data_IF_416611664914
#
_entry.id   IF_416611664914
#
_cell.length_a   1.000
_cell.length_b   1.000
_cell.length_c   1.000
_cell.angle_alpha   90.00
_cell.angle_beta   90.00
_cell.angle_gamma   90.00
#
_symmetry.space_group_name_H-M   'P 1'
#
loop_
_entity.id
_entity.type
_entity.pdbx_description
1 polymer ?
#
# COMPACT_ATOMS: atom_id res chain seq x y z
N UNK A 1 -7.74 6.39 18.14
CA UNK A 1 -6.93 7.23 18.44
C UNK A 1 -6.94 7.91 19.68
N UNK A 2 -5.88 7.67 20.49
CA UNK A 2 -5.78 8.51 21.99
C UNK A 2 -6.11 10.00 21.94
N UNK A 3 -5.68 10.64 20.60
CA UNK A 3 -5.70 11.91 20.56
C UNK A 3 -5.91 12.52 19.22
N UNK A 4 -7.01 13.16 18.83
CA UNK A 4 -7.82 14.05 17.66
C UNK A 4 -6.61 14.62 17.30
N UNK A 5 -6.08 14.01 16.04
CA UNK A 5 -5.21 15.08 15.38
C UNK A 5 -6.42 16.43 14.74
N UNK A 6 -5.51 17.76 15.15
CA UNK A 6 -6.50 18.89 14.35
C UNK A 6 -5.60 19.69 13.96
N UNK A 7 -5.53 20.53 13.08
CA UNK A 7 -4.99 21.85 12.76
C UNK A 7 -6.07 23.09 13.31
N UNK A 8 -5.17 23.45 14.29
CA UNK A 8 -6.07 24.52 14.76
C UNK A 8 -5.39 26.13 13.88
N UNK A 9 -6.75 26.79 13.36
CA UNK A 9 -6.55 27.87 12.88
C UNK A 9 -6.16 29.36 13.94
N UNK A 10 -4.91 29.67 13.93
CA UNK A 10 -4.40 30.69 15.23
C UNK A 10 -4.08 32.15 14.65
N UNK A 11 -4.56 31.97 12.95
CA UNK A 11 -4.63 33.62 12.42
C UNK A 11 -5.15 34.23 12.92
N UNK A 12 -4.13 35.45 14.01
CA UNK A 12 -4.89 36.23 14.46
C UNK A 12 -5.44 36.62 16.13
N UNK A 13 -5.37 35.12 16.06
CA UNK A 13 -5.98 34.70 17.63
C UNK A 13 -4.96 35.40 18.95
N UNK A 14 -5.31 35.30 19.87
CA UNK A 14 -4.36 35.04 20.71
C UNK A 14 -3.97 33.95 21.47
N UNK A 15 -2.81 33.85 21.50
CA UNK A 15 -2.00 32.93 22.37
C UNK A 15 -0.84 33.14 23.39
N UNK A 16 -0.94 32.88 24.68
CA UNK A 16 -0.15 32.71 25.92
C UNK A 16 0.63 31.86 26.08
N UNK A 17 2.13 32.77 26.21
CA UNK A 17 3.49 32.11 26.17
C UNK A 17 4.10 32.15 28.26
N UNK A 18 3.69 31.27 28.86
CA UNK A 18 4.39 31.96 30.43
C UNK A 18 5.72 31.36 30.27
N UNK A 19 6.41 31.63 30.69
CA UNK A 19 7.79 31.28 30.98
C UNK A 19 8.70 31.72 30.23
N UNK A 20 9.80 31.27 30.54
CA UNK A 20 11.57 32.29 29.55
C UNK A 20 12.42 31.21 29.17
N UNK A 21 13.20 31.13 28.54
CA UNK A 21 14.37 30.56 27.84
C UNK A 21 13.86 29.39 26.91
N UNK A 22 14.69 28.22 26.45
CA UNK A 22 14.69 28.05 24.55
C UNK A 22 13.02 26.90 24.43
N UNK A 23 12.95 26.70 25.67
CA UNK A 23 11.80 25.71 25.58
C UNK A 23 10.37 26.49 25.32
N UNK A 24 10.16 27.95 26.02
CA UNK A 24 8.96 29.01 25.58
C UNK A 24 9.02 29.49 24.64
N UNK A 25 10.73 29.70 24.02
CA UNK A 25 10.81 30.64 23.00
C UNK A 25 10.42 29.89 21.38
N UNK A 26 10.85 28.35 21.49
CA UNK A 26 10.86 27.37 20.75
C UNK A 26 8.49 27.29 20.01
N UNK A 27 8.35 27.60 21.37
CA UNK A 27 6.12 27.62 21.72
C UNK A 27 6.17 28.71 20.80
N UNK A 28 6.40 29.85 21.18
CA UNK A 28 6.25 31.17 20.95
C UNK A 28 6.32 31.35 19.03
N UNK A 29 7.76 31.03 18.71
CA UNK A 29 7.99 30.88 17.49
C UNK A 29 7.14 30.16 16.99
N UNK A 30 6.83 29.10 17.29
CA UNK A 30 5.63 28.13 16.79
C UNK A 30 4.77 28.53 16.39
N UNK A 31 3.87 29.73 17.63
CA UNK A 31 2.58 30.43 17.45
C UNK A 31 2.41 31.62 16.26
N UNK A 32 3.79 32.59 16.57
CA UNK A 32 4.11 33.58 15.31
C UNK A 32 3.86 32.84 13.69
N UNK A 33 4.72 31.59 14.14
CA UNK A 33 4.70 30.93 12.40
C UNK A 33 3.16 30.48 11.56
N UNK A 34 2.53 30.18 12.89
CA UNK A 34 0.96 29.87 12.88
C UNK A 34 -0.33 31.19 12.57
N UNK A 35 0.47 32.72 12.80
CA UNK A 35 -0.11 33.64 12.90
C UNK A 35 -1.01 34.09 13.97
N UNK A 36 -0.50 33.92 14.89
CA UNK A 36 -0.74 34.22 16.35
C UNK A 36 -0.41 35.53 16.56
N UNK A 37 -1.29 36.01 17.67
CA UNK A 37 -0.78 37.14 18.66
C UNK A 37 -0.05 36.73 19.96
N UNK A 38 0.95 36.33 20.03
CA UNK A 38 1.77 35.78 21.01
C UNK A 38 1.95 37.22 22.54
N UNK A 39 1.28 36.85 23.18
CA UNK A 39 1.23 37.49 24.66
C UNK A 39 1.97 36.54 25.51
N UNK A 40 3.14 37.63 25.96
CA UNK A 40 3.93 36.83 27.22
C UNK A 40 3.86 37.86 28.77
N UNK A 41 3.27 37.43 29.54
CA UNK A 41 3.00 37.73 30.86
C UNK A 41 4.83 38.48 31.04
N UNK A 42 4.29 39.63 31.91
CA UNK A 42 5.72 40.14 32.06
C UNK A 42 6.22 39.68 33.43
N UNK A 43 5.07 38.80 34.04
CA UNK A 43 5.88 38.63 35.90
C UNK A 43 5.92 36.92 35.52
N UNK A 44 6.96 36.35 36.40
CA UNK A 44 6.71 34.96 36.84
C UNK A 44 5.44 34.76 36.74
N UNK A 45 4.55 35.13 37.57
CA UNK A 45 2.96 33.93 37.96
C UNK A 45 2.25 35.09 36.93
N UNK A 46 1.79 34.42 35.47
CA UNK A 46 0.44 34.84 35.22
C UNK A 46 -0.67 35.27 35.86
N UNK A 47 -1.71 35.93 35.78
CA UNK A 47 -2.67 36.18 36.22
C UNK A 47 -3.55 35.98 34.95
N UNK A 48 -5.21 35.42 35.65
CA UNK A 48 -6.19 35.25 35.09
C UNK A 48 -6.58 36.24 34.16
N UNK A 49 -6.30 37.36 33.66
CA UNK A 49 -6.19 38.51 33.06
C UNK A 49 -5.34 38.28 31.73
N UNK A 50 -4.16 37.33 31.81
CA UNK A 50 -3.73 37.18 31.04
C UNK A 50 -4.01 36.21 29.98
N UNK A 51 -5.10 35.06 30.40
CA UNK A 51 -5.37 33.85 29.60
C UNK A 51 -7.01 34.68 29.05
N UNK A 52 -7.51 35.26 29.62
CA UNK A 52 -8.77 35.79 28.90
C UNK A 52 -8.75 35.69 26.90
N UNK A 53 -9.58 35.44 26.55
CA UNK A 53 -9.66 35.20 25.05
C UNK A 53 -8.52 34.69 24.56
N UNK A 54 -7.60 33.99 25.09
CA UNK A 54 -6.55 33.17 24.28
C UNK A 54 -6.86 32.00 23.82
N UNK A 55 -6.53 31.62 22.53
CA UNK A 55 -7.04 30.34 21.93
C UNK A 55 -6.50 28.99 22.44
N UNK A 56 -5.20 29.51 23.15
CA UNK A 56 -4.44 28.76 23.66
C UNK A 56 -3.57 28.96 24.70
N UNK A 57 -3.12 28.13 25.36
CA UNK A 57 -1.03 28.65 26.37
C UNK A 57 -0.42 27.62 25.86
N UNK A 58 0.20 27.84 26.08
CA UNK A 58 1.96 27.34 26.44
C UNK A 58 2.63 27.80 27.46
N UNK A 59 3.09 26.60 28.19
CA UNK A 59 3.39 26.92 29.44
C UNK A 59 5.09 26.34 29.69
N UNK A 60 5.88 26.56 30.00
CA UNK A 60 7.17 26.35 30.30
C UNK A 60 7.93 27.45 30.83
N UNK A 61 7.49 27.20 32.35
CA UNK A 61 8.18 27.99 33.67
C UNK A 61 9.98 27.44 34.15
N UNK A 62 9.82 26.18 33.46
CA UNK A 62 10.73 24.92 33.60
C UNK A 62 10.76 24.57 34.99
N UNK A 63 10.13 24.58 36.14
CA UNK A 63 9.45 24.50 37.84
C UNK A 63 7.79 23.89 37.84
N UNK A 64 8.47 22.37 38.41
CA UNK A 64 6.25 22.27 38.23
C UNK A 64 5.48 22.48 39.37
N UNK A 65 5.67 23.41 39.91
CA UNK A 65 5.14 24.23 40.99
C UNK A 65 4.60 25.64 40.01
N UNK A 66 5.87 26.15 39.33
CA UNK A 66 5.11 27.42 38.37
C UNK A 66 4.54 26.80 37.38
N UNK A 67 4.57 25.59 36.88
CA UNK A 67 3.91 24.93 35.82
C UNK A 67 2.44 24.48 35.91
N UNK A 68 2.04 24.10 37.29
CA UNK A 68 1.11 23.86 37.61
C UNK A 68 0.05 25.03 37.98
N UNK A 69 0.54 26.09 39.04
CA UNK A 69 0.10 27.25 38.92
C UNK A 69 -0.64 27.63 37.72
N UNK A 70 0.33 28.23 36.57
CA UNK A 70 -0.15 28.54 35.58
C UNK A 70 -0.91 28.09 34.84
N UNK A 71 -1.14 26.66 34.71
CA UNK A 71 -2.26 25.40 34.09
C UNK A 71 -3.21 25.55 34.87
N UNK A 72 -3.39 25.88 36.25
CA UNK A 72 -4.78 25.60 37.00
C UNK A 72 -5.71 27.20 36.85
N UNK A 73 -4.69 27.94 36.44
CA UNK A 73 -5.36 29.25 35.91
C UNK A 73 -5.57 29.49 34.81
N UNK A 74 -4.73 29.16 33.78
CA UNK A 74 -5.47 28.73 32.28
C UNK A 74 -6.30 27.99 32.37
N UNK A 75 -6.85 27.02 33.32
CA UNK A 75 -7.82 25.85 32.81
C UNK A 75 -9.35 26.44 33.54
N UNK A 76 -9.22 27.32 34.72
CA UNK A 76 -10.15 28.07 35.07
C UNK A 76 -10.56 29.19 34.69
N UNK A 77 -9.99 29.63 33.28
CA UNK A 77 -10.03 30.65 32.17
C UNK A 77 -11.21 29.82 30.84
N UNK A 78 -11.07 28.24 31.02
CA UNK A 78 -11.48 27.76 29.80
C UNK A 78 -10.22 27.71 28.62
N UNK A 79 -9.24 27.98 29.03
CA UNK A 79 -7.98 27.33 27.91
C UNK A 79 -7.34 26.47 27.67
N UNK A 80 -7.14 25.95 26.46
CA UNK A 80 -6.25 24.52 26.87
C UNK A 80 -4.85 24.61 26.76
N UNK A 81 -4.37 24.01 27.19
CA UNK A 81 -2.69 24.18 27.69
C UNK A 81 -2.07 23.04 27.07
N UNK A 82 -0.87 23.35 26.61
CA UNK A 82 0.44 22.54 26.77
C UNK A 82 1.58 23.06 27.81
N UNK A 83 1.97 22.13 28.75
CA UNK A 83 3.16 22.42 29.47
C UNK A 83 4.23 21.47 29.07
N UNK A 84 5.49 21.84 28.51
CA UNK A 84 6.74 21.68 28.30
C UNK A 84 7.16 20.22 29.49
N UNK A 85 7.27 19.52 28.60
CA UNK A 85 8.13 18.20 29.35
C UNK A 85 6.69 17.31 30.14
N UNK A 86 5.80 17.85 30.47
CA UNK A 86 4.70 17.27 31.43
C UNK A 86 3.34 17.03 30.95
N UNK A 87 3.26 16.16 29.70
CA UNK A 87 2.10 15.42 29.29
C UNK A 87 0.70 15.18 29.94
N UNK A 88 1.12 14.78 31.50
CA UNK A 88 -0.20 15.13 32.66
C UNK A 88 -0.32 16.04 33.01
N UNK A 89 0.11 17.33 32.32
CA UNK A 89 -0.99 18.36 32.72
C UNK A 89 -1.33 19.08 31.18
N UNK A 90 -1.27 18.50 30.13
CA UNK A 90 -1.64 19.05 28.89
C UNK A 90 -3.14 18.51 28.71
N UNK A 91 -3.77 19.81 27.77
CA UNK A 91 -5.04 19.30 27.07
C UNK A 91 -4.71 19.23 25.62
N UNK A 92 -3.55 19.51 25.08
CA UNK A 92 -3.11 19.04 23.45
C UNK A 92 -1.49 18.77 23.88
N UNK A 93 -1.01 17.79 22.69
CA UNK A 93 0.22 17.84 22.48
C UNK A 93 0.71 18.63 21.28
N UNK A 94 1.91 19.04 20.93
CA UNK A 94 2.92 19.40 19.60
C UNK A 94 3.02 18.25 19.03
N UNK A 95 2.95 18.00 17.93
CA UNK A 95 3.51 16.70 17.14
C UNK A 95 4.41 17.43 16.52
N UNK A 96 5.54 16.11 15.71
CA UNK A 96 6.81 16.90 14.77
C UNK A 96 6.71 16.98 13.99
N UNK A 97 6.75 18.45 13.23
CA UNK A 97 5.83 19.06 12.11
C UNK A 97 6.84 18.96 11.02
N UNK A 98 6.71 18.63 9.49
CA UNK A 98 6.79 18.80 8.25
C UNK A 98 6.19 20.07 7.86
N UNK A 99 6.58 20.66 7.31
CA UNK A 99 6.14 21.64 6.58
C UNK A 99 6.95 22.21 5.19
N UNK A 100 6.15 22.08 3.88
CA UNK A 100 6.73 22.61 2.67
C UNK A 100 5.93 23.22 2.55
N UNK A 101 6.00 24.95 2.38
CA UNK A 101 5.46 25.65 1.75
C UNK A 101 3.90 25.84 1.76
N UNK A 102 3.05 25.07 2.91
CA UNK A 102 1.60 25.44 3.39
C UNK A 102 1.03 23.64 3.31
N UNK A 103 1.77 22.59 2.92
CA UNK A 103 1.45 21.24 2.98
C UNK A 103 2.12 20.67 4.18
N UNK A 104 1.51 20.49 5.40
CA UNK A 104 2.01 20.39 6.61
C UNK A 104 1.31 19.05 6.93
N UNK A 105 2.66 18.29 7.09
CA UNK A 105 2.52 16.86 8.20
C UNK A 105 2.53 16.94 9.15
N UNK A 106 1.72 16.29 10.57
CA UNK A 106 1.73 16.21 11.76
C UNK A 106 1.83 15.11 12.25
N UNK A 107 2.70 14.75 12.60
CA UNK A 107 3.64 13.27 13.63
C UNK A 107 3.30 13.08 14.89
N UNK A 108 2.81 12.67 15.50
CA UNK A 108 2.51 11.75 17.01
C UNK A 108 2.75 10.70 17.13
N UNK A 109 3.53 10.08 18.13
CA UNK A 109 3.70 8.62 18.61
C UNK A 109 3.18 8.74 20.03
N UNK A 110 1.79 9.46 20.06
CA UNK A 110 0.91 9.58 21.63
C UNK A 110 1.87 9.98 22.78
N UNK A 111 2.76 11.10 22.75
CA UNK A 111 3.71 10.72 24.12
C UNK A 111 4.84 9.62 24.20
N UNK A 112 4.76 8.77 23.43
CA UNK A 112 5.37 7.32 23.78
C UNK A 112 6.96 7.61 23.07
N UNK A 113 7.46 8.55 22.15
CA UNK A 113 9.11 8.31 22.18
C UNK A 113 9.11 9.74 20.94
N UNK A 114 9.47 10.98 21.34
CA UNK A 114 10.25 12.19 20.71
C UNK A 114 11.26 11.33 19.35
N UNK A 115 11.87 10.61 19.86
CA UNK A 115 12.95 9.93 18.66
C UNK A 115 12.34 9.39 17.40
N UNK A 116 11.11 8.58 18.06
CA UNK A 116 10.53 7.64 16.93
C UNK A 116 9.68 9.04 15.79
N UNK A 117 9.23 9.86 16.51
CA UNK A 117 9.05 11.08 16.28
C UNK A 117 9.34 11.95 14.67
N UNK A 118 10.87 12.26 15.59
CA UNK A 118 11.88 12.79 14.76
C UNK A 118 12.31 11.70 13.61
N UNK A 119 12.21 10.68 13.68
CA UNK A 119 13.06 9.34 12.48
C UNK A 119 11.53 9.43 11.47
N UNK A 120 10.74 9.53 11.82
CA UNK A 120 9.37 9.55 11.11
C UNK A 120 9.51 11.13 10.39
N UNK A 121 9.62 11.73 10.83
CA UNK A 121 9.13 13.24 10.37
C UNK A 121 10.32 13.34 9.33
N UNK A 122 11.90 12.78 9.72
CA UNK A 122 12.92 12.71 8.63
C UNK A 122 12.68 11.72 7.35
N UNK A 123 12.01 10.69 7.91
CA UNK A 123 11.03 9.82 6.45
C UNK A 123 10.38 10.52 5.30
N UNK A 124 9.57 11.19 6.14
CA UNK A 124 8.72 11.54 5.53
C UNK A 124 9.15 12.89 4.65
N UNK A 125 10.28 13.70 5.34
CA UNK A 125 10.61 14.93 4.78
C UNK A 125 11.38 14.50 3.63
N UNK A 126 11.79 13.43 3.53
CA UNK A 126 12.92 12.60 2.47
C UNK A 126 11.56 12.33 1.38
N UNK A 127 10.71 12.11 1.51
CA UNK A 127 9.41 11.35 0.53
C UNK A 127 9.19 12.75 -0.03
N UNK A 128 9.09 13.92 0.89
CA UNK A 128 8.44 14.84 -0.03
C UNK A 128 8.61 15.70 -1.25
N UNK A 129 8.36 16.16 -2.28
CA UNK A 129 9.12 16.89 -2.94
C UNK A 129 8.85 18.71 -2.17
N UNK A 130 10.37 19.25 -2.79
CA UNK A 130 10.76 20.21 -2.07
C UNK A 130 9.27 21.30 -2.45
N UNK A 131 8.90 21.61 -3.58
CA UNK A 131 8.36 22.27 -4.22
C UNK A 131 6.63 21.90 -3.97
N UNK A 132 6.43 20.80 -3.36
CA UNK A 132 4.77 20.08 -3.39
C UNK A 132 4.16 21.28 -2.63
N UNK A 133 4.36 22.15 -2.02
CA UNK A 133 3.46 23.87 -1.43
C UNK A 133 3.20 24.00 -3.23
N UNK A 134 3.44 24.22 -4.49
CA UNK A 134 3.32 24.63 -5.42
C UNK A 134 2.12 24.22 -5.67
N UNK A 135 1.89 22.53 -5.76
CA UNK A 135 0.78 21.82 -6.24
C UNK A 135 -0.49 22.36 -5.52
N UNK A 136 -0.10 22.60 -3.63
CA UNK A 136 -1.52 23.00 -3.04
C UNK A 136 -1.79 24.31 -3.59
N UNK A 137 -0.82 25.27 -4.56
CA UNK A 137 -1.34 26.29 -4.79
C UNK A 137 -2.27 26.45 -5.90
N UNK A 138 -1.53 25.17 -7.07
CA UNK A 138 -1.91 25.31 -7.88
C UNK A 138 -3.43 24.57 -7.92
N UNK A 139 -3.63 23.83 -7.07
CA UNK A 139 -4.88 22.97 -6.41
C UNK A 139 -6.07 23.80 -6.41
N UNK A 140 -5.68 25.10 -5.26
CA UNK A 140 -6.47 26.45 -4.84
C UNK A 140 -7.10 26.99 -5.83
N UNK A 141 -6.43 27.49 -6.95
CA UNK A 141 -6.43 28.12 -7.98
C UNK A 141 -7.75 27.54 -8.76
N UNK A 142 -8.12 25.94 -9.10
CA UNK A 142 -8.84 25.37 -9.80
C UNK A 142 -9.67 24.97 -9.29
N UNK A 143 -9.92 25.26 -7.73
CA UNK A 143 -10.56 24.46 -7.32
C UNK A 143 -11.90 25.40 -7.39
N UNK A 144 -12.58 26.00 -7.07
CA UNK A 144 -14.10 26.50 -7.41
C UNK A 144 -14.16 26.09 -8.72
N UNK A 145 -14.05 26.26 -9.97
CA UNK A 145 -13.99 26.05 -11.32
C UNK A 145 -14.03 24.32 -11.51
N UNK A 146 -13.33 23.94 -10.97
CA UNK A 146 -13.49 22.09 -10.42
C UNK A 146 -15.01 21.49 -10.61
N UNK A 147 -15.11 22.28 -8.85
CA UNK A 147 -16.36 22.05 -8.47
C UNK A 147 -17.59 22.40 -8.81
N UNK A 148 -17.38 23.80 -9.68
CA UNK A 148 -18.86 24.09 -10.64
C UNK A 148 -18.86 22.80 -11.63
N UNK A 149 -17.88 22.98 -12.63
CA UNK A 149 -17.49 21.96 -13.92
C UNK A 149 -18.51 20.48 -13.24
N UNK A 150 -18.03 19.96 -12.22
CA UNK A 150 -18.34 18.47 -12.27
C UNK A 150 -19.01 18.25 -11.05
N UNK A 151 -20.28 18.13 -11.06
CA UNK A 151 -21.15 17.75 -10.02
C UNK A 151 -20.62 16.38 -9.31
N UNK A 152 -20.52 15.40 -10.45
CA UNK A 152 -20.42 13.82 -10.16
C UNK A 152 -18.67 13.37 -8.91
N UNK A 153 -18.77 13.39 -7.94
CA UNK A 153 -17.31 13.35 -7.09
C UNK A 153 -16.59 12.23 -8.22
N UNK A 154 -16.78 11.38 -8.36
CA UNK A 154 -16.12 10.28 -8.98
C UNK A 154 -15.12 11.03 -9.95
N UNK A 155 -15.51 11.53 -11.25
CA UNK A 155 -15.61 12.71 -12.65
C UNK A 155 -13.83 13.56 -11.98
N UNK A 156 -14.74 14.33 -11.16
CA UNK A 156 -14.22 15.20 -10.12
C UNK A 156 -12.40 15.39 -9.71
N UNK A 157 -12.80 13.54 -8.87
CA UNK A 157 -11.37 12.89 -8.50
C UNK A 157 -10.28 12.40 -9.70
N UNK A 158 -11.12 12.30 -10.36
CA UNK A 158 -10.59 12.03 -11.51
C UNK A 158 -9.80 13.31 -12.56
N UNK A 159 -10.31 14.12 -12.95
CA UNK A 159 -9.77 15.83 -12.57
C UNK A 159 -8.49 16.14 -12.07
N UNK A 160 -8.91 15.94 -10.81
CA UNK A 160 -8.12 16.28 -9.54
C UNK A 160 -6.89 15.62 -10.11
N UNK A 161 -6.77 14.24 -9.70
CA UNK A 161 -5.36 13.51 -10.07
C UNK A 161 -4.64 13.81 -11.54
N UNK A 162 -5.23 14.10 -12.49
CA UNK A 162 -4.82 14.30 -13.69
C UNK A 162 -3.75 15.59 -13.45
N UNK A 163 -4.85 17.13 -12.43
CA UNK A 163 -3.83 18.10 -12.19
C UNK A 163 -2.93 17.77 -11.17
N UNK A 164 -2.54 16.75 -10.41
CA UNK A 164 -1.93 17.01 -8.98
C UNK A 164 -1.03 15.88 -9.44
N UNK A 165 -0.83 14.77 -10.31
CA UNK A 165 -0.09 13.68 -10.18
C UNK A 165 0.39 13.72 -12.15
N UNK A 166 -0.35 14.48 -13.20
CA UNK A 166 -0.09 14.18 -14.70
C UNK A 166 0.91 15.67 -14.78
N UNK A 167 0.80 16.26 -16.27
CA UNK A 167 1.59 16.88 -17.37
C UNK A 167 1.33 18.59 -16.11
N UNK A 168 0.72 18.74 -15.86
CA UNK A 168 0.53 20.03 -15.09
C UNK A 168 1.33 20.20 -13.31
N UNK A 169 1.34 18.84 -12.85
CA UNK A 169 1.83 19.06 -11.38
C UNK A 169 3.35 18.98 -11.93
N UNK A 170 3.98 17.79 -12.79
CA UNK A 170 5.64 18.09 -13.18
C UNK A 170 5.90 19.28 -13.54
N UNK A 171 5.27 20.11 -14.21
CA UNK A 171 5.83 21.56 -14.29
C UNK A 171 5.86 22.30 -12.93
N UNK A 172 4.92 22.21 -12.12
CA UNK A 172 4.55 23.25 -10.65
C UNK A 172 6.17 23.01 -10.24
N UNK A 173 6.00 21.43 -9.78
CA UNK A 173 6.97 20.67 -9.03
C UNK A 173 8.69 21.32 -9.72
N UNK A 174 8.60 21.71 -11.08
CA UNK A 174 9.51 22.07 -12.22
C UNK A 174 10.19 23.09 -11.70
N UNK A 175 8.55 24.45 -11.42
CA UNK A 175 8.64 25.74 -10.90
C UNK A 175 8.75 26.47 -12.21
N UNK A 176 7.75 25.97 -13.09
CA UNK A 176 7.30 26.68 -14.21
C UNK A 176 5.74 26.67 -13.93
N UNK A 177 5.46 27.25 -13.13
CA UNK A 177 4.15 27.67 -12.64
C UNK A 177 3.06 28.40 -14.07
N UNK A 178 3.72 29.00 -14.90
CA UNK A 178 2.51 29.12 -16.16
C UNK A 178 2.47 28.48 -17.17
N UNK A 179 3.28 27.00 -17.13
CA UNK A 179 3.07 26.29 -17.61
C UNK A 179 2.26 25.16 -16.95
N UNK A 180 2.19 25.26 -15.98
CA UNK A 180 1.49 23.97 -15.18
C UNK A 180 -0.15 24.81 -15.09
N UNK A 181 -0.46 26.19 -15.28
CA UNK A 181 -1.21 27.18 -15.39
C UNK A 181 -2.02 26.76 -17.04
N UNK A 182 -1.18 26.65 -17.63
CA UNK A 182 -1.98 26.01 -19.29
C UNK A 182 -2.39 25.02 -19.28
N UNK A 183 -1.69 24.10 -18.54
CA UNK A 183 -1.96 22.30 -18.90
C UNK A 183 -2.84 22.28 -17.87
N UNK A 184 -3.05 22.67 -16.91
CA UNK A 184 -4.24 23.04 -15.99
C UNK A 184 -5.81 23.24 -16.54
N UNK A 185 -5.95 24.43 -17.75
CA UNK A 185 -6.74 25.06 -18.23
C UNK A 185 -7.14 24.32 -19.28
N UNK A 186 -6.33 23.72 -20.35
CA UNK A 186 -6.63 22.84 -21.29
C UNK A 186 -7.01 21.21 -20.90
N UNK A 187 -7.05 21.15 -19.58
CA UNK A 187 -7.72 19.94 -18.94
C UNK A 187 -9.01 20.08 -18.82
N UNK A 188 -9.59 21.31 -18.17
CA UNK A 188 -10.51 21.89 -18.00
C UNK A 188 -11.47 22.20 -18.98
N UNK A 189 -10.73 22.80 -20.18
CA UNK A 189 -11.53 22.69 -21.43
C UNK A 189 -11.79 21.69 -22.02
N UNK A 190 -10.97 20.67 -21.67
CA UNK A 190 -11.78 18.79 -22.97
C UNK A 190 -12.70 18.49 -21.81
N UNK A 191 -12.93 18.53 -20.17
CA UNK A 191 -13.67 18.30 -19.48
C UNK A 191 -15.15 19.43 -20.02
N UNK A 192 -15.35 20.43 -20.40
CA UNK A 192 -15.98 21.54 -20.77
C UNK A 192 -16.72 20.57 -22.34
N UNK A 193 -15.68 20.67 -23.34
CA UNK A 193 -16.16 20.06 -24.50
C UNK A 193 -16.99 18.64 -24.52
N UNK A 194 -16.86 18.28 -23.62
CA UNK A 194 -17.65 16.59 -23.44
C UNK A 194 -16.94 15.41 -23.43
N UNK A 195 -15.64 15.79 -24.33
CA UNK A 195 -14.87 14.51 -24.17
C UNK A 195 -15.03 14.17 -23.23
N UNK A 196 -15.33 12.97 -22.85
CA UNK A 196 -15.26 12.32 -21.55
C UNK A 196 -13.66 11.47 -21.82
N UNK A 197 -12.76 11.89 -21.11
CA UNK A 197 -11.60 11.07 -21.05
C UNK A 197 -11.88 9.22 -20.77
N UNK A 198 -11.42 8.64 -21.39
CA UNK A 198 -11.64 7.43 -21.85
C UNK A 198 -10.69 7.18 -20.44
N UNK A 199 -11.33 6.00 -19.60
CA UNK A 199 -10.33 5.44 -18.44
C UNK A 199 -9.50 5.21 -19.09
N UNK A 200 -9.09 4.08 -18.06
CA UNK A 200 -7.18 3.04 -18.16
C UNK A 200 -7.15 1.93 -17.83
N UNK A 201 -7.65 0.65 -18.13
CA UNK A 201 -7.12 -0.62 -16.92
C UNK A 201 -5.66 -0.94 -16.76
N UNK A 202 -5.43 -1.03 -15.17
CA UNK A 202 -4.31 -2.31 -15.18
C UNK A 202 -4.47 -3.00 -14.67
N UNK A 203 -3.46 -4.10 -15.35
CA UNK A 203 -3.38 -5.57 -14.75
C UNK A 203 -2.58 -5.46 -13.69
N UNK A 204 -2.68 -5.87 -12.90
CA UNK A 204 -1.60 -5.63 -12.05
C UNK A 204 -1.06 -7.13 -10.88
N UNK A 205 -0.07 -7.83 -11.29
CA UNK A 205 -0.13 -8.36 -9.89
C UNK A 205 0.08 -8.37 -9.18
N UNK A 206 -0.26 -9.26 -7.75
CA UNK A 206 -0.56 -8.96 -6.35
C UNK A 206 0.68 -9.26 -5.63
N UNK A 207 1.55 -10.42 -6.39
CA UNK A 207 2.67 -11.33 -5.34
C UNK A 207 2.18 -12.47 -5.01
N UNK A 208 2.79 -12.80 -3.98
CA UNK A 208 2.54 -14.63 -3.85
C UNK A 208 1.73 -14.50 -2.34
N UNK A 209 1.54 -13.02 -1.83
CA UNK A 209 0.67 -12.87 -0.95
C UNK A 209 1.48 -12.22 0.72
N UNK A 210 2.25 -11.77 0.94
CA UNK A 210 3.02 -10.45 1.45
C UNK A 210 2.75 -9.65 1.06
N UNK A 211 2.44 -8.49 1.83
CA UNK A 211 2.03 -7.19 1.28
C UNK A 211 3.41 -6.64 0.69
N UNK A 212 4.40 -6.84 1.09
CA UNK A 212 5.72 -5.75 1.23
C UNK A 212 6.21 -6.54 -0.31
N UNK A 213 5.98 -7.26 -0.91
CA UNK A 213 6.22 -8.14 -2.17
C UNK A 213 5.68 -7.46 -2.74
N UNK A 214 4.77 -6.99 -3.08
CA UNK A 214 4.28 -5.91 -3.75
C UNK A 214 5.28 -5.08 -4.48
N UNK A 215 5.23 -4.89 -5.93
CA UNK A 215 5.94 -3.87 -6.58
C UNK A 215 5.72 -2.29 -6.60
N UNK A 216 6.20 -1.19 -6.31
CA UNK A 216 6.12 0.37 -5.90
C UNK A 216 5.35 0.51 -6.90
N UNK A 217 5.36 0.11 -8.45
CA UNK A 217 4.07 0.62 -8.92
C UNK A 217 2.73 -0.21 -9.05
N UNK A 218 2.63 -1.44 -8.30
CA UNK A 218 1.71 -1.78 -8.36
C UNK A 218 0.48 -1.14 -6.67
N UNK A 219 1.58 -0.70 -5.70
CA UNK A 219 1.35 -0.25 -4.55
C UNK A 219 0.45 1.09 -4.95
N UNK A 220 1.57 2.12 -5.66
CA UNK A 220 0.78 2.85 -6.28
C UNK A 220 -0.14 2.96 -6.91
N UNK A 221 -0.77 1.87 -8.02
CA UNK A 221 -1.96 2.11 -8.51
C UNK A 221 -2.94 1.68 -7.49
N UNK A 222 -3.00 0.62 -6.80
CA UNK A 222 -3.87 0.38 -5.88
C UNK A 222 -4.54 1.82 -5.41
N UNK A 223 -3.41 2.62 -4.45
CA UNK A 223 -3.86 4.14 -4.26
C UNK A 223 -4.83 4.99 -5.52
N UNK A 224 -4.24 4.66 -6.73
CA UNK A 224 -4.83 5.60 -7.54
C UNK A 224 -6.43 4.78 -8.76
N UNK A 225 -6.58 4.14 -7.93
CA UNK A 225 -7.58 3.18 -8.85
C UNK A 225 -9.14 4.07 -8.11
N UNK A 226 -9.94 3.63 -9.29
CA UNK A 226 -11.29 4.12 -8.72
C UNK A 226 -12.11 2.53 -8.38
N UNK A 227 -11.90 1.46 -9.08
CA UNK A 227 -12.36 0.46 -9.15
C UNK A 227 -10.88 -0.39 -9.00
N UNK A 228 -11.16 -1.53 -8.07
CA UNK A 228 -10.33 -2.83 -7.81
C UNK A 228 -11.56 -4.18 -8.02
N UNK A 229 -10.56 -4.96 -9.15
CA UNK A 229 -11.16 -5.85 -9.71
C UNK A 229 -10.47 -6.81 -8.97
N UNK A 230 -10.83 -7.83 -8.15
CA UNK A 230 -9.63 -8.81 -7.30
C UNK A 230 -10.05 -10.15 -7.24
N UNK A 231 -8.75 -10.94 -7.73
CA UNK A 231 -9.00 -12.72 -7.20
C UNK A 231 -9.37 -12.98 -6.21
N UNK A 232 -9.84 -14.18 -5.30
CA UNK A 232 -10.57 -14.16 -4.78
C UNK A 232 -8.85 -14.88 -3.77
N UNK A 233 -7.85 -15.32 -4.10
CA UNK A 233 -6.44 -15.51 -3.91
C UNK A 233 -5.99 -14.42 -3.32
N UNK A 234 -6.31 -12.96 -3.56
CA UNK A 234 -5.60 -11.62 -3.10
C UNK A 234 -5.98 -11.64 -1.74
N UNK A 235 -4.91 -11.42 -0.63
CA UNK A 235 -5.16 -11.16 0.43
C UNK A 235 -5.56 -10.19 0.86
N UNK A 236 -6.71 -10.17 2.31
CA UNK A 236 -7.53 -8.79 2.80
C UNK A 236 -5.87 -8.02 3.21
N UNK A 237 -4.72 -8.48 3.39
CA UNK A 237 -3.64 -7.51 3.51
C UNK A 237 -3.39 -6.49 2.45
N UNK A 238 -3.69 -6.98 1.38
CA UNK A 238 -2.96 -6.54 0.18
C UNK A 238 -4.60 -5.52 -0.05
N UNK A 239 -5.35 -5.84 -0.07
CA UNK A 239 -6.94 -5.22 -0.57
C UNK A 239 -6.52 -3.72 0.41
N UNK A 240 -6.05 -4.37 2.12
CA UNK A 240 -6.22 -2.75 2.58
C UNK A 240 -4.88 -1.52 2.68
N UNK A 241 -3.70 -1.99 0.93
CA UNK A 241 -2.95 -0.98 0.74
C UNK A 241 -3.87 -0.06 -0.22
N UNK A 242 -5.37 -0.89 -0.64
CA UNK A 242 -5.51 0.21 -1.58
C UNK A 242 -6.35 1.69 -1.32
N UNK A 243 -6.99 2.70 -1.72
CA UNK A 243 -7.28 3.87 -1.35
C UNK A 243 -9.12 3.28 -0.69
N UNK A 244 -9.27 4.05 0.82
CA UNK A 244 -10.10 3.82 1.33
C UNK A 244 -11.59 3.88 0.43
N UNK A 245 -11.65 4.77 -0.41
CA UNK A 245 -13.13 5.30 -1.13
C UNK A 245 -12.73 4.25 -2.12
N UNK A 246 -12.01 3.36 -2.82
CA UNK A 246 -12.27 2.69 -3.53
C UNK A 246 -12.65 1.27 -3.72
N UNK A 247 -13.99 1.58 -4.86
CA UNK A 247 -14.68 -0.24 -4.65
C UNK A 247 -13.58 -1.18 -5.19
N UNK A 248 -14.39 -2.21 -4.17
CA UNK A 248 -13.85 -3.56 -3.91
C UNK A 248 -14.53 -4.35 -4.93
N UNK A 249 -14.16 -4.91 -6.15
CA UNK A 249 -15.19 -5.94 -6.51
C UNK A 249 -14.15 -7.08 -6.80
N UNK A 250 -15.18 -8.19 -5.53
CA UNK A 250 -14.43 -9.91 -5.74
C UNK A 250 -15.37 -10.28 -6.86
N UNK A 251 -14.08 -10.81 -8.17
CA UNK A 251 -14.33 -11.58 -9.49
C UNK A 251 -13.85 -13.22 -9.28
N UNK A 252 -13.20 -13.30 -8.13
CA UNK A 252 -13.13 -14.43 -8.21
C UNK A 252 -13.85 -15.72 -7.74
N UNK A 253 -13.61 -16.85 -7.51
CA UNK A 253 -14.58 -18.05 -7.67
C UNK A 253 -14.39 -18.33 -5.94
N UNK A 254 -15.59 -18.03 -4.41
CA UNK A 254 -15.67 -18.45 -3.99
C UNK A 254 -15.67 -20.10 -3.51
N UNK A 255 -15.16 -21.15 -2.73
CA UNK A 255 -16.02 -22.55 -2.79
C UNK A 255 -17.50 -22.26 -2.87
N UNK A 256 -17.97 -23.36 -3.43
CA UNK A 256 -19.21 -23.39 -3.50
C UNK A 256 -20.07 -21.93 -3.86
N UNK A 257 -19.35 -20.75 -4.38
CA UNK A 257 -20.07 -19.34 -5.13
C UNK A 257 -19.93 -19.57 -6.46
N UNK A 258 -21.03 -19.49 -7.58
CA UNK A 258 -20.37 -19.16 -9.07
C UNK A 258 -19.46 -18.22 -8.96
N UNK A 259 -18.85 -18.07 -9.51
CA UNK A 259 -17.74 -16.93 -10.00
C UNK A 259 -17.70 -16.37 -10.83
N UNK A 260 -17.78 -15.25 -11.39
CA UNK A 260 -17.72 -14.27 -12.72
C UNK A 260 -17.09 -15.45 -13.71
N UNK A 261 -18.32 -15.48 -14.82
CA UNK A 261 -17.37 -16.08 -16.24
C UNK A 261 -15.78 -14.88 -16.62
N UNK A 262 -15.34 -15.71 -16.89
CA UNK A 262 -14.21 -14.79 -17.88
C UNK A 262 -14.94 -13.84 -18.50
N UNK A 263 -15.61 -13.86 -19.40
CA UNK A 263 -16.33 -13.52 -20.57
C UNK A 263 -16.59 -11.87 -19.78
N UNK A 264 -17.73 -12.23 -18.83
CA UNK A 264 -18.13 -11.06 -17.55
C UNK A 264 -17.30 -10.40 -17.30
N UNK A 265 -15.71 -11.00 -16.53
CA UNK A 265 -15.19 -9.92 -15.74
C UNK A 265 -14.29 -8.89 -17.08
N UNK A 266 -14.12 -9.63 -18.24
CA UNK A 266 -13.86 -8.49 -19.24
C UNK A 266 -14.68 -7.77 -20.05
N UNK A 267 -16.28 -7.90 -19.75
CA UNK A 267 -17.17 -7.09 -20.13
C UNK A 267 -17.13 -5.24 -19.22
N UNK A 268 -16.85 -6.10 -17.63
CA UNK A 268 -17.14 -5.47 -16.66
C UNK A 268 -15.87 -4.40 -16.83
N UNK A 269 -14.21 -5.06 -17.13
CA UNK A 269 -13.19 -4.04 -17.29
C UNK A 269 -13.79 -3.24 -18.20
N UNK A 270 -13.99 -3.83 -19.55
CA UNK A 270 -14.33 -2.36 -20.45
C UNK A 270 -15.47 -1.68 -20.65
N UNK A 271 -16.38 -1.58 -19.79
CA UNK A 271 -17.40 -0.92 -19.00
C UNK A 271 -17.35 0.12 -18.42
N UNK A 272 -16.15 -0.50 -17.52
CA UNK A 272 -15.63 0.92 -16.11
C UNK A 272 -14.95 1.74 -17.17
N UNK A 273 -14.10 1.10 -17.80
CA UNK A 273 -12.99 1.90 -18.66
C UNK A 273 -13.81 2.90 -19.59
N UNK A 274 -14.45 2.30 -20.08
CA UNK A 274 -15.56 3.41 -21.48
C UNK A 274 -16.18 4.40 -20.35
N UNK A 275 -16.94 3.78 -18.75
CA UNK A 275 -16.95 5.14 -18.08
C UNK A 275 -16.04 6.41 -17.69
N UNK A 276 -15.17 6.37 -18.26
CA UNK A 276 -13.62 6.98 -17.59
C UNK A 276 -12.87 6.98 -16.66
N UNK A 277 -13.03 5.75 -15.71
CA UNK A 277 -12.58 5.02 -14.43
C UNK A 277 -11.38 5.07 -14.50
N UNK A 278 -10.47 4.63 -13.77
CA UNK A 278 -9.01 3.82 -13.76
C UNK A 278 -9.27 2.72 -12.83
N UNK A 279 -9.24 1.72 -13.76
CA UNK A 279 -9.63 0.00 -13.30
C UNK A 279 -8.67 -0.14 -12.75
N UNK A 280 -7.64 -1.29 -11.83
CA UNK A 280 -7.05 -2.23 -11.56
C UNK A 280 -7.66 -2.98 -11.17
N UNK A 281 -7.24 -4.34 -12.34
CA UNK A 281 -7.54 -5.96 -12.24
C UNK A 281 -6.57 -6.31 -11.70
N UNK A 282 -6.18 -6.77 -10.30
CA UNK A 282 -5.40 -7.28 -9.42
C UNK A 282 -5.54 -8.63 -9.25
N UNK A 283 -5.00 -9.54 -9.80
CA UNK A 283 -4.44 -10.67 -9.75
C UNK A 283 -3.55 -11.14 -9.00
N UNK A 284 -3.60 -12.57 -8.69
CA UNK A 284 -2.25 -13.14 -7.52
C UNK A 284 -1.35 -13.33 -8.61
N UNK A 285 0.07 -13.32 -7.73
CA UNK A 285 0.89 -13.64 -8.37
C UNK A 285 1.68 -12.73 -9.28
N UNK A 286 1.76 -13.20 -10.77
CA UNK A 286 2.17 -12.21 -11.75
C UNK A 286 0.12 -12.70 -12.72
N UNK A 287 0.41 -11.72 -13.67
CA UNK A 287 -0.98 -11.54 -14.85
C UNK A 287 -0.70 -12.79 -15.30
N UNK A 288 0.50 -13.21 -15.89
CA UNK A 288 0.51 -13.48 -17.24
C UNK A 288 1.07 -15.02 -17.22
N UNK A 289 1.48 -15.28 -15.83
CA UNK A 289 1.56 -16.64 -15.37
C UNK A 289 0.87 -17.18 -14.65
N UNK A 290 -0.33 -18.62 -15.45
CA UNK A 290 -1.56 -18.77 -15.23
C UNK A 290 -2.56 -18.05 -14.54
N UNK A 291 -2.56 -16.42 -14.95
CA UNK A 291 -3.44 -15.71 -14.46
C UNK A 291 -4.35 -15.23 -15.33
N UNK A 292 -4.43 -15.38 -16.59
CA UNK A 292 -5.10 -15.91 -17.92
C UNK A 292 -5.26 -13.97 -18.06
N UNK A 293 -4.48 -13.24 -17.92
CA UNK A 293 -4.11 -11.68 -17.96
C UNK A 293 -3.93 -11.40 -19.23
N UNK A 294 -3.42 -12.09 -19.88
CA UNK A 294 -3.24 -12.06 -21.48
C UNK A 294 -5.21 -11.75 -22.26
N UNK A 295 -5.90 -12.61 -21.87
CA UNK A 295 -7.59 -12.74 -22.36
C UNK A 295 -7.66 -11.03 -21.87
N UNK A 296 -7.71 -10.95 -20.96
CA UNK A 296 -8.03 -9.33 -19.94
C UNK A 296 -7.50 -8.19 -21.28
N UNK A 297 -6.37 -8.17 -21.20
CA UNK A 297 -5.57 -7.36 -22.03
C UNK A 297 -5.84 -7.65 -23.63
N UNK A 298 -6.41 -8.67 -23.75
CA UNK A 298 -6.70 -8.38 -25.61
C UNK A 298 -8.18 -8.34 -25.50
N UNK A 299 -9.22 -8.52 -24.92
CA UNK A 299 -10.57 -7.88 -24.55
C UNK A 299 -10.60 -6.11 -24.87
N UNK A 300 -9.84 -5.69 -23.86
CA UNK A 300 -9.29 -4.10 -23.23
C UNK A 300 -8.74 -3.44 -24.75
N UNK A 301 -8.15 -4.21 -25.55
CA UNK A 301 -7.56 -3.96 -26.58
C UNK A 301 -8.43 -3.65 -27.99
N UNK A 302 -9.08 -5.05 -28.07
CA UNK A 302 -10.48 -5.14 -29.01
C UNK A 302 -11.34 -4.45 -29.02
N UNK A 303 -11.69 -3.57 -27.60
CA UNK A 303 -12.54 -2.64 -27.51
C UNK A 303 -11.64 -0.97 -27.92
N UNK A 304 -10.48 -0.85 -28.23
CA UNK A 304 -9.69 0.38 -28.54
C UNK A 304 -9.22 0.94 -27.55
N UNK A 305 -9.57 0.34 -26.04
CA UNK A 305 -9.28 1.08 -24.72
C UNK A 305 -7.63 0.81 -24.53
N UNK A 306 -7.10 1.74 -23.52
CA UNK A 306 -6.01 2.14 -23.44
C UNK A 306 -5.52 1.01 -21.86
N UNK A 307 -4.69 0.03 -21.73
CA UNK A 307 -4.41 -0.76 -20.78
C UNK A 307 -3.34 -1.01 -20.58
N UNK A 308 -2.68 -0.66 -19.23
CA UNK A 308 -1.00 -1.30 -19.10
C UNK A 308 -1.30 -2.51 -18.37
N UNK A 309 0.20 -3.20 -17.95
CA UNK A 309 0.64 -4.65 -17.37
C UNK A 309 1.64 -4.29 -16.22
N UNK A 310 1.10 -4.55 -15.16
CA UNK A 310 2.34 -4.58 -14.14
C UNK A 310 2.38 -5.92 -13.34
N UNK A 311 4.15 -6.45 -13.78
CA UNK A 311 4.22 -7.91 -13.69
C UNK A 311 3.75 -7.69 -11.74
N UNK A 312 3.79 -8.75 -11.04
CA UNK A 312 4.29 -9.39 -9.83
C UNK A 312 5.26 -10.64 -9.81
N UNK A 313 5.78 -10.39 -8.30
CA UNK A 313 6.33 -11.92 -8.04
C UNK A 313 5.52 -13.04 -8.42
N UNK A 314 5.69 -13.97 -8.93
CA UNK A 314 5.13 -15.19 -9.34
C UNK A 314 4.86 -15.97 -8.07
N UNK A 315 4.11 -17.14 -7.47
CA UNK A 315 4.19 -17.81 -6.45
C UNK A 315 5.40 -18.73 -6.84
N UNK A 316 5.62 -19.19 -7.57
CA UNK A 316 7.28 -20.08 -7.71
C UNK A 316 8.11 -19.32 -7.04
N UNK A 317 8.57 -17.95 -7.08
CA UNK A 317 9.39 -16.99 -7.18
C UNK A 317 9.62 -16.83 -5.35
N UNK A 318 8.51 -15.93 -5.06
CA UNK A 318 8.03 -15.86 -3.85
C UNK A 318 7.89 -16.89 -2.90
N UNK A 319 7.35 -17.87 -2.82
CA UNK A 319 6.99 -19.06 -2.38
C UNK A 319 8.37 -19.58 -1.70
N UNK A 320 9.51 -20.00 -3.04
CA UNK A 320 10.71 -20.40 -2.88
C UNK A 320 11.60 -20.01 -1.93
N UNK A 321 11.46 -18.68 -2.79
CA UNK A 321 12.23 -17.82 -1.07
C UNK A 321 12.15 -17.58 0.17
N UNK A 322 10.62 -17.79 0.75
CA UNK A 322 10.84 -17.69 1.58
C UNK A 322 10.39 -19.33 2.52
N UNK A 323 10.89 -20.22 1.47
CA UNK A 323 11.09 -21.32 2.49
C UNK A 323 12.43 -21.74 2.03
N UNK A 324 13.36 -21.06 1.47
CA UNK A 324 14.68 -21.27 1.32
C UNK A 324 15.08 -22.09 0.34
N UNK A 325 14.56 -22.48 -0.83
CA UNK A 325 14.19 -22.94 -1.69
C UNK A 325 15.27 -22.18 -3.36
N UNK A 326 16.34 -22.36 -3.27
CA UNK A 326 17.04 -22.11 -4.39
C UNK A 326 16.65 -22.41 -6.16
N UNK A 327 15.64 -22.20 -6.62
CA UNK A 327 15.21 -22.92 -7.75
C UNK A 327 15.93 -23.46 -8.63
N UNK A 328 17.07 -22.54 -8.88
CA UNK A 328 18.11 -23.13 -9.80
C UNK A 328 19.55 -22.96 -8.99
N UNK A 329 20.36 -24.02 -8.87
CA UNK A 329 21.71 -23.68 -8.02
C UNK A 329 22.45 -25.00 -8.72
N UNK A 330 23.79 -24.47 -8.71
CA UNK A 330 24.68 -24.65 -9.80
C UNK A 330 24.80 -26.48 -9.17
N UNK A 331 24.91 -27.57 -10.33
CA UNK A 331 25.90 -28.57 -9.73
C UNK A 331 23.97 -29.53 -9.55
N UNK A 332 22.65 -28.64 -9.20
CA UNK A 332 21.70 -29.29 -9.01
C UNK A 332 20.71 -29.19 -10.05
N UNK A 333 20.53 -27.96 -10.64
CA UNK A 333 19.64 -27.46 -11.54
C UNK A 333 19.69 -26.12 -12.15
N UNK A 334 19.87 -26.58 -13.47
CA UNK A 334 20.37 -25.20 -14.41
C UNK A 334 19.08 -24.64 -14.93
N UNK A 335 18.10 -25.33 -15.16
CA UNK A 335 16.61 -24.83 -15.64
C UNK A 335 15.64 -25.03 -14.39
N UNK A 336 14.47 -24.75 -15.15
CA UNK A 336 12.88 -24.79 -13.99
C UNK A 336 12.08 -24.17 -15.38
N UNK A 337 11.04 -24.88 -14.78
CA UNK A 337 9.51 -24.90 -15.72
C UNK A 337 8.25 -24.91 -14.75
N UNK A 338 7.87 -23.89 -15.53
CA UNK A 338 6.81 -23.27 -14.54
C UNK A 338 5.52 -24.43 -15.10
N UNK A 339 4.44 -24.81 -14.38
CA UNK A 339 3.93 -25.81 -15.21
C UNK A 339 2.34 -25.75 -14.32
N UNK A 340 1.24 -26.25 -15.65
CA UNK A 340 0.11 -26.03 -14.62
C UNK A 340 -0.45 -28.08 -14.31
N UNK A 341 -0.92 -27.58 -12.85
CA UNK A 341 -1.45 -29.31 -12.77
C UNK A 341 -2.56 -29.32 -13.63
N UNK A 342 -3.59 -28.96 -13.54
CA UNK A 342 -4.45 -29.27 -14.06
C UNK A 342 -4.21 -28.65 -15.64
N UNK A 343 -4.81 -30.25 -16.43
CA UNK A 343 -4.54 -29.52 -18.05
C UNK A 343 -6.21 -29.04 -18.23
N UNK A 344 -5.38 -27.79 -18.76
CA UNK A 344 -6.17 -26.85 -19.66
C UNK A 344 -6.00 -27.39 -21.05
N UNK A 345 -7.76 -27.48 -21.74
CA UNK A 345 -7.98 -27.39 -22.78
C UNK A 345 -6.95 -28.48 -23.68
N UNK A 346 -7.01 -29.80 -23.56
CA UNK A 346 -5.83 -30.35 -24.92
C UNK A 346 -5.06 -30.29 -24.95
N UNK A 347 -3.97 -29.21 -24.02
CA UNK A 347 -2.15 -29.28 -24.20
C UNK A 347 -1.92 -30.05 -23.56
N UNK A 348 -1.86 -30.94 -23.63
CA UNK A 348 -1.03 -32.10 -22.88
C UNK A 348 0.39 -31.65 -22.78
N UNK A 349 1.18 -31.11 -21.40
CA UNK A 349 2.45 -30.52 -21.34
C UNK A 349 3.07 -31.81 -21.56
N UNK A 350 4.04 -31.61 -22.01
CA UNK A 350 4.98 -32.60 -22.34
C UNK A 350 6.20 -33.38 -21.41
N UNK A 351 5.17 -34.05 -20.31
CA UNK A 351 5.91 -34.48 -19.48
C UNK A 351 7.61 -35.54 -19.42
N UNK A 352 7.55 -35.80 -20.09
CA UNK A 352 8.95 -36.84 -20.39
C UNK A 352 10.12 -35.54 -20.80
N UNK A 353 9.70 -34.57 -21.84
CA UNK A 353 10.68 -33.44 -21.23
C UNK A 353 11.11 -32.71 -19.83
N UNK A 354 9.87 -32.41 -18.93
CA UNK A 354 9.84 -32.05 -17.84
C UNK A 354 10.67 -32.80 -16.47
N UNK A 355 10.76 -34.28 -16.94
CA UNK A 355 11.28 -35.63 -16.40
C UNK A 355 12.79 -35.27 -16.41
N UNK A 356 13.49 -34.22 -17.22
CA UNK A 356 15.04 -34.21 -16.96
C UNK A 356 15.83 -33.92 -15.82
N UNK A 357 16.75 -34.72 -15.64
CA UNK A 357 17.93 -34.55 -14.04
C UNK A 357 18.42 -33.04 -14.37
N UNK A 358 18.58 -32.53 -13.45
CA UNK A 358 19.42 -30.77 -13.34
C UNK A 358 18.18 -29.79 -13.88
N UNK A 359 16.87 -30.77 -13.92
CA UNK A 359 15.74 -29.94 -13.87
C UNK A 359 14.76 -29.27 -12.48
N UNK A 360 14.20 -28.54 -12.00
CA UNK A 360 13.35 -27.96 -10.74
C UNK A 360 11.99 -27.66 -11.83
N UNK A 361 10.96 -28.20 -11.12
CA UNK A 361 9.62 -27.64 -11.46
C UNK A 361 8.42 -27.29 -10.79
N UNK A 362 8.10 -26.48 -11.31
CA UNK A 362 7.18 -25.40 -9.94
C UNK A 362 6.07 -25.86 -10.62
N UNK A 363 5.02 -26.55 -9.93
CA UNK A 363 3.48 -26.94 -10.26
C UNK A 363 2.24 -26.35 -9.39
N UNK A 364 1.58 -25.59 -10.38
CA UNK A 364 0.35 -24.50 -10.44
C UNK A 364 -0.45 -25.69 -10.22
N UNK A 365 -1.28 -25.35 -9.18
CA UNK A 365 -2.65 -25.64 -9.07
C UNK A 365 -2.75 -27.06 -9.31
N UNK A 366 -1.56 -28.15 -8.45
CA UNK A 366 -1.53 -29.47 -8.91
C UNK A 366 -1.67 -30.09 -7.50
N UNK A 367 -2.22 -29.54 -6.22
CA UNK A 367 -2.34 -30.39 -5.05
C UNK A 367 -3.21 -31.09 -4.96
N UNK A 368 -4.51 -30.83 -5.70
CA UNK A 368 -5.78 -31.37 -5.87
C UNK A 368 -5.29 -32.71 -6.98
N UNK A 369 -4.65 -32.80 -7.74
CA UNK A 369 -4.14 -33.89 -9.01
C UNK A 369 -2.57 -34.53 -8.70
N UNK A 370 -2.57 -34.36 -7.46
CA UNK A 370 -0.99 -34.28 -6.87
C UNK A 370 -0.65 -35.94 -7.35
N UNK A 371 -1.63 -36.87 -6.54
CA UNK A 371 -1.57 -38.63 -7.51
C UNK A 371 -1.32 -38.78 -8.90
N UNK A 372 -2.10 -37.98 -9.46
CA UNK A 372 -1.81 -37.89 -11.27
C UNK A 372 -0.58 -37.32 -11.74
N UNK A 373 -0.06 -35.82 -10.85
CA UNK A 373 1.08 -35.54 -11.07
C UNK A 373 2.19 -36.25 -10.96
N UNK A 374 2.24 -36.80 -9.55
CA UNK A 374 3.30 -38.15 -9.21
C UNK A 374 3.26 -39.26 -10.31
N UNK A 375 2.28 -39.67 -10.63
CA UNK A 375 2.10 -41.29 -11.47
C UNK A 375 3.06 -40.34 -13.61
N UNK A 376 2.33 -39.28 -13.51
CA UNK A 376 3.11 -38.94 -15.25
C UNK A 376 4.25 -38.48 -15.03
N UNK A 377 4.92 -37.88 -13.85
CA UNK A 377 6.24 -37.58 -13.65
C UNK A 377 6.99 -39.23 -13.37
N UNK A 378 6.12 -40.16 -12.74
CA UNK A 378 7.00 -41.56 -12.67
C UNK A 378 7.28 -42.36 -13.94
N UNK A 379 6.14 -42.55 -14.99
CA UNK A 379 6.07 -42.62 -15.92
C UNK A 379 6.76 -42.06 -17.50
N UNK A 380 7.22 -40.98 -17.13
CA UNK A 380 7.86 -39.96 -17.52
C UNK A 380 9.83 -39.73 -17.59
N UNK A 381 9.69 -41.19 -15.97
CA UNK A 381 11.17 -41.37 -16.30
C UNK A 381 12.02 -40.87 -14.78
N UNK A 382 10.95 -40.04 -13.91
CA UNK A 382 11.58 -38.93 -12.94
C UNK A 382 11.70 -39.85 -11.71
N UNK A 383 12.61 -40.34 -11.28
CA UNK A 383 13.51 -41.63 -10.25
C UNK A 383 12.27 -41.45 -9.04
N UNK A 384 11.60 -42.05 -8.49
CA UNK A 384 10.76 -41.87 -7.34
C UNK A 384 10.88 -42.06 -5.97
N UNK A 385 12.45 -41.14 -5.47
CA UNK A 385 13.36 -40.69 -4.68
C UNK A 385 13.52 -39.60 -5.04
N UNK A 386 13.51 -38.37 -5.81
CA UNK A 386 13.61 -37.44 -6.60
C UNK A 386 12.87 -36.39 -5.24
N UNK A 387 13.42 -35.35 -4.51
CA UNK A 387 13.06 -34.67 -3.39
C UNK A 387 11.67 -33.75 -4.06
N UNK A 388 10.45 -33.44 -3.32
CA UNK A 388 9.40 -32.65 -3.52
C UNK A 388 9.27 -31.91 -2.35
N UNK A 389 8.54 -30.44 -2.28
CA UNK A 389 7.88 -29.62 -1.42
C UNK A 389 6.71 -29.68 -1.72
N UNK A 390 5.36 -29.33 -0.83
CA UNK A 390 4.61 -28.60 -1.05
C UNK A 390 4.10 -27.28 -0.23
N UNK A 391 4.36 -26.37 -0.09
CA UNK A 391 4.16 -24.67 0.21
C UNK A 391 2.47 -24.38 0.12
N UNK A 392 2.10 -24.25 1.01
CA UNK A 392 0.60 -23.91 1.44
C UNK A 392 0.43 -22.47 1.59
N UNK A 393 -0.10 -21.55 1.28
CA UNK A 393 0.07 -20.25 1.63
C UNK A 393 1.14 -19.79 1.49
N UNK A 394 2.28 -19.85 0.51
CA UNK A 394 3.60 -19.21 0.54
C UNK A 394 3.64 -18.02 1.27
N UNK A 395 4.73 -17.11 1.37
CA UNK A 395 4.80 -15.96 2.01
C UNK A 395 4.00 -15.22 2.92
N UNK A 396 2.56 -15.68 3.13
CA UNK A 396 1.86 -15.68 4.08
C UNK A 396 2.16 -15.98 6.05
N UNK A 397 1.27 -15.35 7.05
CA UNK A 397 1.43 -15.59 8.35
C UNK A 397 1.36 -17.17 8.72
N UNK A 398 -0.06 -18.13 7.45
CA UNK A 398 -0.40 -18.96 7.94
C UNK A 398 0.86 -20.13 6.86
N UNK A 399 2.05 -19.59 6.46
CA UNK A 399 2.35 -20.93 5.58
C UNK A 399 2.99 -21.87 6.17
N UNK A 400 2.37 -23.13 5.54
CA UNK A 400 2.97 -24.42 6.31
C UNK A 400 3.52 -25.53 4.82
N UNK A 401 4.75 -25.81 4.71
CA UNK A 401 5.69 -26.71 3.95
C UNK A 401 5.36 -28.23 4.79
N UNK A 402 5.31 -28.76 3.54
CA UNK A 402 5.79 -30.58 3.52
C UNK A 402 6.89 -31.28 2.80
N UNK A 403 7.71 -31.29 2.83
CA UNK A 403 8.65 -31.92 2.19
C UNK A 403 8.96 -33.49 2.32
N UNK A 404 8.93 -34.11 1.10
CA UNK A 404 9.59 -35.49 0.91
C UNK A 404 9.90 -36.10 -0.42
N UNK A 405 9.79 -37.09 -0.14
CA UNK A 405 9.78 -37.46 -1.70
C UNK A 405 8.50 -37.55 -3.07
N UNK A 406 9.14 -37.73 -4.22
CA UNK A 406 8.02 -38.20 -5.29
C UNK A 406 6.94 -39.05 -5.09
N UNK A 407 7.46 -40.09 -4.89
CA UNK A 407 6.78 -41.59 -4.36
C UNK A 407 5.80 -41.20 -3.37
N UNK A 408 5.75 -40.06 -2.50
CA UNK A 408 5.05 -39.40 -1.39
C UNK A 408 4.15 -38.83 -1.47
N UNK A 409 4.12 -38.06 -2.68
CA UNK A 409 3.36 -36.46 -3.07
C UNK A 409 1.99 -36.73 -2.74
N UNK A 410 1.52 -37.67 -3.01
CA UNK A 410 -0.05 -38.11 -3.18
C UNK A 410 -0.68 -38.19 -1.23
N UNK A 411 0.52 -38.71 -0.95
CA UNK A 411 0.22 -38.40 1.00
C UNK A 411 0.47 -36.96 1.17
N UNK A 412 1.51 -36.34 0.96
CA UNK A 412 2.25 -34.78 1.28
C UNK A 412 0.58 -34.11 0.91
N UNK A 413 0.33 -34.20 -0.39
CA UNK A 413 -0.86 -33.54 -0.88
C UNK A 413 -2.32 -33.76 0.04
N UNK A 414 -2.62 -34.77 0.64
CA UNK A 414 -3.36 -35.05 1.20
C UNK A 414 -3.52 -33.86 2.63
N UNK A 415 -2.64 -33.68 3.34
CA UNK A 415 -2.47 -32.88 4.57
C UNK A 415 -2.55 -31.08 4.25
N UNK A 416 -2.28 -31.13 2.82
CA UNK A 416 -3.36 -29.62 2.58
C UNK A 416 -4.01 -29.40 1.44
N UNK A 417 -5.20 -30.15 1.14
CA UNK A 417 -6.61 -30.56 0.79
C UNK A 417 -7.60 -30.29 1.85
N UNK A 418 -7.36 -30.79 3.02
CA UNK A 418 -8.63 -30.90 4.21
C UNK A 418 -9.05 -29.71 4.53
N UNK A 419 -10.40 -29.27 4.74
CA UNK A 419 -11.13 -28.51 4.99
C UNK A 419 -11.04 -27.04 4.20
N UNK A 420 -10.17 -25.89 5.01
CA UNK A 420 -10.30 -24.18 4.46
C UNK A 420 -8.62 -24.08 3.54
N UNK A 421 -8.30 -25.33 2.79
CA UNK A 421 -6.81 -25.18 2.31
C UNK A 421 -6.96 -24.11 1.13
N UNK A 422 -5.59 -23.28 1.82
CA UNK A 422 -4.90 -22.23 0.61
C UNK A 422 -4.23 -22.65 -0.60
N UNK A 423 -4.21 -21.35 -1.50
CA UNK A 423 -3.08 -21.70 -2.45
C UNK A 423 -2.02 -22.55 -2.33
N UNK A 424 -1.69 -23.37 -2.84
CA UNK A 424 -0.84 -24.51 -3.29
C UNK A 424 0.19 -24.51 -3.94
N UNK A 425 1.93 -24.38 -4.09
CA UNK A 425 2.66 -24.65 -4.74
C UNK A 425 3.29 -26.11 -4.50
N UNK A 426 3.64 -26.97 -5.32
CA UNK A 426 4.54 -28.43 -5.21
C UNK A 426 5.99 -27.93 -5.88
N UNK A 427 6.62 -27.74 -5.78
CA UNK A 427 8.40 -28.24 -6.38
C UNK A 427 8.84 -29.37 -6.44
N UNK A 428 9.46 -29.51 -7.86
CA UNK A 428 10.25 -31.04 -7.88
C UNK A 428 11.41 -31.07 -8.26
N UNK A 429 11.87 -31.80 -7.94
CA UNK A 429 13.43 -31.15 -7.79
C UNK A 429 14.81 -31.59 -6.87
N UNK A 430 16.30 -31.59 -7.14
CA UNK A 430 17.08 -31.99 -6.14
C UNK A 430 17.31 -30.61 -5.33
N UNK A 431 16.77 -29.74 -5.81
CA UNK A 431 16.91 -28.07 -4.92
C UNK A 431 16.11 -28.24 -4.04
N UNK A 432 14.72 -29.03 -3.68
CA UNK A 432 13.97 -29.10 -2.43
C UNK A 432 14.80 -29.53 -1.34
N UNK A 433 15.27 -30.67 -1.38
CA UNK A 433 16.19 -31.08 -0.23
C UNK A 433 16.79 -30.06 0.46
N UNK A 434 17.37 -28.11 -0.33
CA UNK A 434 17.10 -27.23 1.06
C UNK A 434 16.28 -27.11 1.80
N UNK A 435 15.32 -27.54 1.76
CA UNK A 435 13.83 -27.28 2.75
C UNK A 435 14.08 -28.15 3.94
N UNK A 436 14.85 -29.03 3.76
CA UNK A 436 15.13 -30.68 4.98
C UNK A 436 16.05 -29.88 5.94
N UNK A 437 16.97 -28.91 5.08
CA UNK A 437 17.99 -28.93 6.12
C UNK A 437 17.96 -27.32 6.87
N UNK A 438 17.17 -26.79 6.27
CA UNK A 438 16.67 -25.64 6.95
C UNK A 438 15.60 -25.71 7.68
N UNK A 439 16.38 -26.24 9.28
CA UNK A 439 15.35 -26.43 10.27
C UNK A 439 15.15 -24.67 10.73
N UNK A 440 13.62 -24.78 10.91
CA UNK A 440 12.70 -23.64 11.11
C UNK A 440 13.79 -22.32 11.17
N UNK A 441 13.56 -21.26 10.58
CA UNK A 441 14.61 -20.43 10.49
C UNK A 441 14.46 -19.46 11.92
N UNK A 442 14.97 -19.80 12.69
CA UNK A 442 15.43 -18.46 13.99
C UNK A 442 15.14 -17.33 13.62
N UNK A 443 14.44 -16.89 13.54
CA UNK A 443 14.27 -14.90 13.33
C UNK A 443 15.02 -15.03 14.58
N UNK A 444 16.79 -14.54 13.97
CA UNK A 444 17.76 -13.14 14.90
C UNK A 444 16.93 -12.32 15.13
N UNK A 445 16.79 -12.05 16.83
CA UNK A 445 16.33 -11.38 17.05
C UNK A 445 17.24 -10.19 17.21
N UNK A 446 17.01 -8.98 16.27
CA UNK A 446 17.77 -8.00 15.97
C UNK A 446 17.53 -7.16 17.53
N UNK A 447 18.93 -7.24 18.47
CA UNK A 447 18.77 -6.73 19.64
C UNK A 447 19.30 -5.10 19.23
#
# INVERSE_FOLDING_TARGET
VKHLPLFFDLTGRKVVVVGHGPAADRRADLAHSAGAKVVRPSADVAESADFRGAAAAFIATGTLEGDTAAQRIAKATGVPVNVADRPALCDFILPAIVDRDGVVVAISTGGASPTLASILRGRIEASLPERIGALAKLANTFRAQVNTLIADPARRRGLWRRLIDGPAARLALAGDEAGARRVALGELDAVRRRTSPVGIAHIVGAGPGDPDLLTLRAAQLLQEADAILHDELVPPAILGRARRDAELVPVGKRKGQAGWAQAAIEAELVRRVRAGQTVVRLKAGDPFIFGRGGEEVDALRAAGLPVTVVPGITAALGVAASVGIPLTQRRLASAITFVSGHGADGGEATWPALAARGHTLAIYMGATEAASVRDRLLDAGTHPNTPVAIVENGTRPDERVSAGRLSDLARLAATHTSGDAGPSLIIVGEVTAYVADAGRPQLAEVS
#
